data_IF_353536864470
#
_entry.id   IF_353536864470
#
_cell.length_a   1.000
_cell.length_b   1.000
_cell.length_c   1.000
_cell.angle_alpha   90.00
_cell.angle_beta   90.00
_cell.angle_gamma   90.00
#
_symmetry.space_group_name_H-M   'P 1'
#
loop_
_entity.id
_entity.type
_entity.pdbx_description
1 polymer ?
#
# COMPACT_ATOMS: atom_id res chain seq x y z
N UNK A 1 45.90 -19.34 4.12
CA UNK A 1 45.27 -19.11 4.90
C UNK A 1 44.73 -18.00 4.96
N UNK A 2 45.91 -16.22 5.34
CA UNK A 2 45.25 -14.76 4.95
C UNK A 2 44.24 -14.90 3.48
N UNK A 3 44.65 -15.09 3.03
CA UNK A 3 43.63 -14.66 1.60
C UNK A 3 42.10 -15.39 1.73
N UNK A 4 41.82 -16.57 2.16
CA UNK A 4 40.78 -17.70 2.77
C UNK A 4 39.94 -16.28 3.61
N UNK A 5 40.54 -16.13 4.15
CA UNK A 5 39.69 -15.11 5.03
C UNK A 5 39.57 -13.82 4.81
N UNK A 6 40.51 -13.01 3.92
CA UNK A 6 39.94 -11.92 2.95
C UNK A 6 39.16 -12.66 2.18
N UNK A 7 39.14 -13.56 1.32
CA UNK A 7 37.82 -13.87 0.34
C UNK A 7 36.51 -14.09 1.48
N UNK A 8 36.18 -14.65 2.43
CA UNK A 8 35.36 -15.24 3.44
C UNK A 8 34.78 -13.76 3.93
N UNK A 9 35.52 -12.65 4.65
CA UNK A 9 35.07 -11.91 4.94
C UNK A 9 34.49 -10.59 3.60
N UNK A 10 34.76 -11.03 2.53
CA UNK A 10 34.22 -10.07 1.19
C UNK A 10 32.92 -11.17 0.91
N UNK A 11 32.54 -12.01 1.32
CA UNK A 11 31.68 -12.60 1.23
C UNK A 11 30.20 -12.78 2.23
N UNK A 12 30.50 -11.82 3.37
CA UNK A 12 29.85 -11.26 3.71
C UNK A 12 29.28 -10.13 3.87
N UNK A 13 29.76 -9.46 2.97
CA UNK A 13 28.87 -8.29 2.55
C UNK A 13 27.88 -8.89 1.77
N UNK A 14 27.51 -10.04 1.41
CA UNK A 14 26.36 -10.13 1.09
C UNK A 14 25.08 -9.18 1.71
N UNK A 15 25.12 -8.52 0.82
CA UNK A 15 23.57 -7.63 0.91
C UNK A 15 22.47 -8.43 1.21
N UNK A 16 21.79 -7.84 2.69
CA UNK A 16 20.36 -8.73 2.71
C UNK A 16 19.69 -8.12 1.64
N UNK A 17 18.87 -8.98 0.34
CA UNK A 17 17.63 -8.36 -0.36
C UNK A 17 16.45 -9.06 0.57
N UNK A 18 15.86 -7.95 0.96
CA UNK A 18 14.47 -8.47 1.77
C UNK A 18 13.73 -8.88 0.41
N UNK A 19 12.24 -9.03 0.29
CA UNK A 19 11.35 -9.40 -0.55
C UNK A 19 9.79 -8.65 -0.01
N UNK A 20 9.96 -7.28 -0.56
CA UNK A 20 8.93 -6.52 0.57
C UNK A 20 7.87 -5.88 -0.41
N UNK A 21 6.96 -6.04 0.23
CA UNK A 21 5.22 -6.18 -0.63
C UNK A 21 5.06 -4.42 -0.22
N UNK A 22 4.38 -3.35 -0.76
CA UNK A 22 4.15 -2.42 -0.85
C UNK A 22 2.90 -1.94 -0.76
N UNK A 23 1.44 -2.10 -0.11
CA UNK A 23 0.35 -2.08 -0.02
C UNK A 23 0.63 -0.49 -0.68
N UNK A 24 -0.14 -0.42 -1.69
CA UNK A 24 -0.65 1.50 -2.29
C UNK A 24 -2.38 0.96 -2.81
N UNK A 25 -3.51 1.53 -2.48
CA UNK A 25 -4.91 1.75 -2.78
C UNK A 25 -4.58 3.02 -3.49
N UNK A 26 -5.36 2.78 -4.39
CA UNK A 26 -5.48 3.99 -5.87
C UNK A 26 -6.47 4.50 -5.28
N UNK A 27 -6.62 5.24 -3.97
CA UNK A 27 -7.54 6.35 -3.59
C UNK A 27 -7.14 8.09 -4.36
N UNK A 28 -6.16 8.37 -4.72
CA UNK A 28 -5.46 8.88 -5.34
C UNK A 28 -4.29 9.52 -5.89
N UNK A 29 -3.45 9.61 -6.97
CA UNK A 29 -2.79 9.99 -7.56
C UNK A 29 -1.81 10.39 -6.52
N UNK A 30 -1.55 11.32 -6.04
CA UNK A 30 -0.21 11.53 -4.54
C UNK A 30 0.24 10.50 -3.81
N UNK A 31 -1.22 9.68 -3.34
CA UNK A 31 -0.74 8.47 -2.64
C UNK A 31 -0.10 7.80 -3.00
N UNK A 32 -0.55 7.06 -4.48
CA UNK A 32 0.33 5.93 -5.68
C UNK A 32 1.95 6.46 -5.70
N UNK A 33 1.54 7.94 -5.73
CA UNK A 33 3.27 8.69 -6.11
C UNK A 33 3.95 8.39 -5.18
N UNK A 34 3.54 8.50 -3.80
CA UNK A 34 4.15 8.95 -2.40
C UNK A 34 4.63 7.68 -1.81
N UNK A 35 3.59 6.00 -2.25
CA UNK A 35 4.15 5.07 -1.93
C UNK A 35 5.27 4.59 -2.93
N UNK A 36 4.87 4.82 -4.05
CA UNK A 36 5.76 4.33 -5.04
C UNK A 36 7.17 4.58 -5.08
N UNK A 37 7.11 5.87 -4.82
CA UNK A 37 8.60 6.76 -4.30
C UNK A 37 9.08 6.10 -3.39
N UNK A 38 8.64 5.92 -2.25
CA UNK A 38 9.01 5.30 -1.04
C UNK A 38 9.78 3.45 -1.79
N UNK A 39 8.70 2.81 -2.40
CA UNK A 39 8.78 1.65 -3.35
C UNK A 39 10.26 1.82 -3.79
N UNK A 40 10.83 2.64 -4.58
CA UNK A 40 11.55 2.85 -5.60
C UNK A 40 12.64 2.95 -4.91
N UNK A 41 13.20 3.91 -3.62
CA UNK A 41 13.94 3.77 -2.61
C UNK A 41 14.31 2.48 -2.27
N UNK A 42 13.65 1.74 -1.42
CA UNK A 42 13.99 0.22 -1.12
C UNK A 42 14.08 -0.33 -1.87
N UNK A 43 13.88 -0.42 -3.65
CA UNK A 43 14.50 -1.39 -4.57
C UNK A 43 16.14 -0.69 -5.19
N UNK A 44 16.45 0.43 -5.01
CA UNK A 44 17.41 1.00 -5.48
C UNK A 44 18.64 0.80 -4.31
N UNK A 45 18.14 0.64 -2.93
CA UNK A 45 18.72 -0.30 -1.38
C UNK A 45 19.39 -1.67 -1.79
N UNK A 46 18.63 -1.95 -2.85
CA UNK A 46 18.62 -3.70 -3.01
C UNK A 46 17.73 -4.76 -2.78
N UNK A 47 16.72 -4.06 -2.53
CA UNK A 47 15.42 -5.19 -1.81
C UNK A 47 14.63 -5.29 -2.87
N UNK A 48 14.25 -6.65 -3.23
CA UNK A 48 13.00 -7.47 -4.44
C UNK A 48 11.79 -6.43 -3.78
N UNK A 49 11.06 -5.70 -4.64
CA UNK A 49 10.09 -4.58 -4.07
C UNK A 49 8.98 -5.05 -5.16
N UNK A 50 7.45 -5.34 -4.50
CA UNK A 50 6.59 -5.03 -5.49
C UNK A 50 5.46 -4.41 -5.02
N UNK A 51 5.16 -3.32 -5.14
CA UNK A 51 3.72 -2.59 -5.07
C UNK A 51 2.63 -2.85 -5.36
N UNK A 52 1.74 -3.00 -4.48
CA UNK A 52 0.44 -3.58 -4.82
C UNK A 52 -0.53 -2.54 -4.98
N UNK A 53 -0.92 -2.46 -6.43
CA UNK A 53 -2.20 -0.87 -6.40
C UNK A 53 -3.14 -1.86 -6.39
N UNK A 54 -4.35 -1.64 -5.57
CA UNK A 54 -5.62 -2.31 -5.65
C UNK A 54 -6.24 -0.69 -6.57
N UNK A 55 -6.92 -1.03 -7.87
CA UNK A 55 -7.16 -0.18 -7.96
C UNK A 55 -8.20 0.21 -8.16
N UNK A 56 -8.86 1.10 -7.16
CA UNK A 56 -10.44 1.53 -6.93
C UNK A 56 -10.91 2.42 -7.90
N UNK A 57 -10.38 3.08 -8.18
CA UNK A 57 -10.31 4.92 -9.40
C UNK A 57 -9.96 4.50 -10.18
N UNK A 58 -9.64 3.35 -10.93
CA UNK A 58 -9.03 3.35 -12.20
C UNK A 58 -8.02 4.05 -12.81
N UNK A 59 -7.42 4.39 -11.56
CA UNK A 59 -6.42 5.60 -11.84
C UNK A 59 -4.52 5.12 -11.82
N UNK A 60 -4.24 3.81 -11.44
CA UNK A 60 -3.10 3.17 -11.34
C UNK A 60 -2.24 2.99 -12.73
N UNK A 61 -2.95 2.81 -13.24
CA UNK A 61 -2.96 2.69 -14.99
C UNK A 61 -1.84 4.12 -15.30
N UNK A 62 -2.60 5.06 -15.13
CA UNK A 62 -2.26 6.48 -15.73
C UNK A 62 -1.34 6.69 -15.24
N UNK A 63 -1.50 6.49 -13.81
CA UNK A 63 -0.16 7.05 -12.74
C UNK A 63 1.20 6.57 -12.55
N UNK A 64 1.81 7.69 -12.92
CA UNK A 64 3.33 6.82 -12.91
C UNK A 64 3.55 7.02 -11.81
N UNK A 65 3.72 6.20 -11.05
CA UNK A 65 3.96 5.92 -9.36
C UNK A 65 5.60 5.22 -9.04
N UNK A 66 5.39 3.98 -9.85
CA UNK A 66 6.82 3.46 -9.74
C UNK A 66 7.97 3.64 -10.75
N UNK A 67 9.06 3.78 -10.52
CA UNK A 67 9.75 4.13 -11.95
C UNK A 67 10.98 2.96 -11.86
N UNK A 68 11.37 2.00 -10.07
CA UNK A 68 12.20 1.13 -10.01
C UNK A 68 11.74 -0.21 -9.59
N UNK A 69 10.71 -0.10 -9.04
CA UNK A 69 10.41 -0.97 -7.88
C UNK A 69 9.39 -2.01 -9.26
N UNK A 70 8.74 -3.90 -9.30
CA UNK A 70 7.84 -3.91 -9.70
C UNK A 70 6.50 -3.36 -9.37
N UNK A 71 5.68 -3.58 -10.06
CA UNK A 71 4.24 -2.66 -9.84
C UNK A 71 3.44 -3.79 -10.50
N UNK A 72 1.76 -4.14 -9.35
CA UNK A 72 0.80 -5.14 -9.50
C UNK A 72 -0.10 -4.47 -9.03
N UNK A 73 -0.89 -4.29 -10.33
CA UNK A 73 -2.35 -3.69 -10.12
C UNK A 73 -3.22 -4.81 -10.31
N UNK A 74 -4.38 -4.46 -9.24
CA UNK A 74 -5.80 -5.39 -9.42
C UNK A 74 -6.43 -4.45 -9.18
N UNK A 75 -7.68 -4.93 -10.43
CA UNK A 75 -9.10 -4.16 -10.44
C UNK A 75 -10.22 -5.01 -10.40
N UNK A 76 -11.22 -4.33 -11.10
CA UNK A 76 -12.35 -4.88 -11.16
C UNK A 76 -13.15 -5.36 -9.77
N UNK A 77 -13.31 -3.96 -8.96
CA UNK A 77 -13.75 -3.95 -7.74
C UNK A 77 -15.34 -3.87 -7.83
N UNK A 78 -16.36 -4.48 -7.21
CA UNK A 78 -17.44 -3.64 -7.75
C UNK A 78 -17.76 -2.48 -6.70
N UNK A 79 -17.45 -2.50 -5.66
CA UNK A 79 -17.64 -1.50 -4.93
C UNK A 79 -17.12 -0.01 -5.19
N UNK A 80 -16.16 -0.30 -6.22
CA UNK A 80 -15.94 1.24 -7.09
C UNK A 80 -16.01 2.27 -7.13
N UNK A 81 -17.43 2.21 -7.68
CA UNK A 81 -18.62 3.01 -8.09
C UNK A 81 -19.31 3.48 -6.77
N UNK A 82 -19.23 2.81 -5.85
CA UNK A 82 -20.12 3.42 -4.65
C UNK A 82 -18.43 4.22 -3.68
N UNK A 83 -17.34 3.92 -3.56
CA UNK A 83 -15.96 4.34 -3.34
C UNK A 83 -16.16 6.13 -3.64
N UNK A 84 -16.02 6.24 -5.35
CA UNK A 84 -15.78 6.85 -5.98
C UNK A 84 -17.05 8.17 -5.87
N UNK A 85 -18.34 7.37 -5.54
CA UNK A 85 -19.65 8.50 -5.36
C UNK A 85 -19.33 9.43 -3.67
N UNK A 86 -18.89 8.50 -2.77
CA UNK A 86 -18.44 8.74 -1.76
C UNK A 86 -17.51 10.29 -1.83
N UNK A 87 -16.72 9.86 -2.69
CA UNK A 87 -15.12 10.27 -2.32
C UNK A 87 -15.57 11.85 -3.55
N UNK A 88 -16.61 11.63 -4.43
CA UNK A 88 -16.74 12.85 -5.06
C UNK A 88 -17.98 13.84 -3.83
N UNK A 89 -18.58 13.18 -3.05
CA UNK A 89 -18.84 13.61 -2.02
C UNK A 89 -18.01 14.71 -1.62
N UNK A 90 -17.22 14.11 -0.81
CA UNK A 90 -15.99 15.09 -0.41
C UNK A 90 -15.33 16.03 -0.90
N UNK A 91 -15.49 15.62 -2.15
CA UNK A 91 -14.59 16.89 -3.31
C UNK A 91 -15.57 18.04 -3.21
N UNK A 92 -17.16 17.67 -3.23
CA UNK A 92 -17.92 19.17 -3.72
C UNK A 92 -17.75 19.47 -2.44
N UNK A 93 -17.80 19.35 -1.06
CA UNK A 93 -18.18 20.28 0.04
C UNK A 93 -16.89 20.53 0.81
N UNK A 94 -15.31 20.34 -0.44
CA UNK A 94 -13.94 20.83 0.09
C UNK A 94 -13.55 21.99 0.72
N UNK A 95 -14.54 22.84 0.28
CA UNK A 95 -13.85 24.45 0.54
C UNK A 95 -15.39 24.92 1.80
N UNK A 96 -15.96 23.85 2.01
CA UNK A 96 -17.19 24.31 3.20
C UNK A 96 -16.58 23.79 4.51
N UNK A 97 -16.97 24.69 5.72
CA UNK A 97 -16.88 24.47 7.24
C UNK A 97 -17.93 23.26 7.60
N UNK A 98 -17.49 21.79 7.62
CA UNK A 98 -18.59 21.05 7.61
C UNK A 98 -19.02 21.47 9.11
N UNK A 99 -19.87 21.07 9.38
CA UNK A 99 -20.29 20.91 10.95
C UNK A 99 -19.44 19.74 11.54
N UNK A 100 -19.21 19.44 12.80
CA UNK A 100 -18.48 18.20 13.36
C UNK A 100 -19.29 17.19 13.27
N UNK A 101 -20.49 17.14 13.20
CA UNK A 101 -21.62 15.73 12.94
C UNK A 101 -21.85 15.44 11.43
N UNK A 102 -21.50 16.14 10.35
CA UNK A 102 -21.23 16.11 9.16
C UNK A 102 -20.09 15.22 8.84
N UNK A 103 -19.40 16.18 9.52
CA UNK A 103 -17.68 15.76 9.39
C UNK A 103 -17.75 14.15 9.82
N UNK A 104 -18.14 13.72 10.69
CA UNK A 104 -18.28 12.28 11.59
C UNK A 104 -19.16 11.40 10.52
N UNK A 105 -20.25 11.83 9.52
CA UNK A 105 -20.75 11.41 8.69
C UNK A 105 -20.10 10.72 8.04
N UNK A 106 -19.00 11.57 7.05
CA UNK A 106 -18.71 11.73 5.92
C UNK A 106 -17.58 10.73 6.45
N UNK A 107 -16.49 11.00 7.55
CA UNK A 107 -15.67 9.68 7.92
C UNK A 107 -16.15 8.45 7.64
N UNK A 108 -17.69 8.15 8.36
CA UNK A 108 -18.52 7.19 8.45
C UNK A 108 -18.63 6.74 7.32
N UNK A 109 -19.25 7.26 6.08
CA UNK A 109 -19.39 6.97 5.07
C UNK A 109 -18.30 6.39 4.16
N UNK A 110 -17.40 7.24 4.44
CA UNK A 110 -15.72 6.93 3.82
C UNK A 110 -15.08 5.48 4.14
N UNK A 111 -15.61 5.37 5.84
CA UNK A 111 -15.07 4.13 5.83
C UNK A 111 -15.47 2.80 6.04
N UNK A 112 -16.98 3.07 5.87
CA UNK A 112 -17.83 2.06 5.61
C UNK A 112 -17.37 1.32 4.00
N UNK A 113 -17.38 2.36 2.83
CA UNK A 113 -17.65 2.08 1.76
C UNK A 113 -15.72 1.26 1.73
N UNK A 114 -14.73 2.03 2.24
CA UNK A 114 -13.88 1.36 1.89
C UNK A 114 -13.48 -0.15 2.46
N UNK A 115 -14.42 -0.42 3.97
CA UNK A 115 -14.31 -1.13 4.31
C UNK A 115 -14.48 -2.56 3.31
N UNK A 116 -15.47 -2.10 2.53
CA UNK A 116 -16.36 -3.52 1.81
C UNK A 116 -15.90 -3.20 0.20
N UNK A 117 -14.89 -2.33 -0.01
CA UNK A 117 -13.34 -2.68 -1.15
C UNK A 117 -12.78 -3.92 -0.15
N UNK A 118 -12.46 -3.23 0.72
CA UNK A 118 -11.26 -4.31 1.47
C UNK A 118 -11.56 -5.76 1.90
N UNK A 119 -12.78 -5.97 2.04
CA UNK A 119 -13.67 -7.63 1.91
C UNK A 119 -13.74 -8.30 0.89
N UNK A 120 -13.88 -7.30 -0.47
CA UNK A 120 -13.97 -7.89 -1.78
C UNK A 120 -12.46 -8.08 -2.10
N UNK A 121 -11.50 -7.43 -1.67
CA UNK A 121 -10.20 -8.03 -1.81
C UNK A 121 -9.78 -9.28 -1.05
N UNK A 122 -10.50 -9.46 0.06
CA UNK A 122 -9.77 -10.89 0.83
C UNK A 122 -11.12 -11.89 0.15
N UNK A 123 -11.76 -11.52 -0.59
CA UNK A 123 -12.59 -12.74 -1.28
C UNK A 123 -11.57 -13.25 -2.60
N UNK A 124 -11.07 -12.57 -3.02
CA UNK A 124 -10.01 -12.87 -3.93
C UNK A 124 -8.61 -13.86 -3.58
N UNK A 125 -9.43 -15.19 -3.30
CA UNK A 125 -8.69 -16.24 -2.78
C UNK A 125 -7.61 -16.40 -4.08
N UNK A 126 -7.62 -16.96 -5.23
CA UNK A 126 -5.96 -17.06 -6.50
C UNK A 126 -5.07 -15.86 -6.53
N UNK A 127 -5.83 -14.52 -6.16
CA UNK A 127 -4.51 -13.70 -5.92
C UNK A 127 -4.10 -13.51 -4.84
N UNK A 128 -4.31 -13.60 -3.43
CA UNK A 128 -4.19 -13.50 -2.08
C UNK A 128 -3.50 -15.13 -1.80
N UNK A 129 -3.97 -16.46 -2.56
CA UNK A 129 -3.11 -17.18 -2.40
C UNK A 129 -1.84 -17.46 -3.13
N UNK A 130 -1.22 -16.24 -4.06
CA UNK A 130 -0.63 -16.26 -5.12
C UNK A 130 0.40 -15.29 -4.14
N UNK A 131 0.10 -14.09 -3.34
CA UNK A 131 0.93 -13.25 -2.74
C UNK A 131 1.38 -13.94 -1.16
N UNK A 132 0.49 -15.05 -0.84
CA UNK A 132 0.81 -15.67 0.34
C UNK A 132 2.35 -16.59 0.04
N UNK A 133 1.98 -17.49 -1.40
CA UNK A 133 2.70 -18.22 -1.62
C UNK A 133 4.00 -17.24 -1.97
N UNK A 134 4.41 -16.09 -2.54
CA UNK A 134 5.30 -15.02 -2.58
C UNK A 134 5.94 -15.29 -1.00
N UNK A 135 5.76 -15.56 -0.51
CA UNK A 135 6.53 -15.09 1.20
C UNK A 135 7.81 -13.94 1.38
N UNK A 136 6.68 -12.75 1.48
CA UNK A 136 7.04 -11.51 1.33
C UNK A 136 7.40 -11.46 2.83
N UNK A 137 8.99 -10.85 3.29
CA UNK A 137 9.79 -10.55 4.26
C UNK A 137 9.41 -9.35 5.27
N UNK A 138 8.76 -8.96 4.32
CA UNK A 138 8.01 -7.24 4.93
C UNK A 138 6.72 -6.61 4.27
N UNK A 139 6.28 -5.78 4.61
CA UNK A 139 4.94 -5.34 4.53
C UNK A 139 4.60 -4.19 4.96
N UNK A 140 4.75 -2.95 3.71
CA UNK A 140 4.35 -1.90 3.94
C UNK A 140 2.85 -1.13 3.75
N UNK A 141 1.95 -0.86 4.91
CA UNK A 141 0.94 -0.52 4.47
C UNK A 141 0.53 1.25 5.06
N UNK A 142 -0.29 1.60 4.32
CA UNK A 142 -0.44 3.03 4.25
C UNK A 142 -2.15 3.84 4.95
N UNK A 143 -1.46 5.04 6.42
CA UNK A 143 -2.52 5.33 6.74
C UNK A 143 -3.80 5.26 6.91
N UNK A 144 -4.24 5.77 5.65
CA UNK A 144 -6.21 6.09 5.07
C UNK A 144 -6.65 4.95 5.96
N UNK A 145 -6.23 3.65 5.90
CA UNK A 145 -7.36 3.00 6.15
C UNK A 145 -6.04 1.99 7.06
N UNK A 146 -7.05 0.85 7.73
CA UNK A 146 -6.08 -0.18 8.58
C UNK A 146 -6.40 -1.54 7.75
N UNK A 147 -6.70 -1.70 6.59
CA UNK A 147 -6.57 -2.88 5.63
C UNK A 147 -5.41 -3.45 5.43
N UNK A 148 -4.99 -2.70 5.11
CA UNK A 148 -3.20 -3.03 4.49
C UNK A 148 -2.56 -3.93 6.17
N UNK A 149 -2.60 -3.39 7.42
CA UNK A 149 -1.96 -4.67 8.69
C UNK A 149 -3.29 -5.89 8.33
N UNK A 150 -4.55 -5.80 7.88
CA UNK A 150 -5.40 -7.10 7.93
C UNK A 150 -4.53 -8.19 7.31
N UNK A 151 -4.79 -7.42 5.54
CA UNK A 151 -3.74 -8.43 4.91
C UNK A 151 -2.40 -8.57 5.10
N UNK A 152 -1.34 -7.73 5.72
CA UNK A 152 -0.27 -8.49 6.04
C UNK A 152 -0.03 -9.63 7.12
N UNK A 153 -1.53 -9.71 7.80
CA UNK A 153 -1.52 -10.78 8.78
C UNK A 153 -1.90 -11.68 8.30
N UNK A 154 -2.87 -11.50 7.15
CA UNK A 154 -3.63 -13.09 6.70
C UNK A 154 -2.74 -13.80 5.94
N UNK A 155 -1.65 -12.56 5.38
CA UNK A 155 -0.45 -13.42 4.06
C UNK A 155 0.84 -14.00 5.16
N UNK A 156 0.94 -13.73 6.30
CA UNK A 156 1.77 -14.30 7.60
C UNK A 156 2.84 -13.57 7.10
N UNK A 157 2.95 -12.26 6.52
CA UNK A 157 4.04 -11.66 6.88
C UNK A 157 4.56 -11.31 7.92
N UNK A 158 6.18 -11.61 8.19
CA UNK A 158 5.85 -11.39 9.88
C UNK A 158 6.45 -9.63 10.38
N UNK A 159 6.79 -8.92 9.27
CA UNK A 159 7.07 -7.29 9.38
C UNK A 159 6.68 -6.42 8.58
N UNK A 160 5.77 -5.48 9.83
CA UNK A 160 4.79 -4.53 9.13
C UNK A 160 4.76 -2.95 9.19
N UNK A 161 4.95 -2.49 8.53
CA UNK A 161 5.29 -0.58 8.80
C UNK A 161 4.45 0.11 8.17
N UNK A 162 4.31 1.32 8.74
CA UNK A 162 3.08 2.43 8.83
C UNK A 162 3.92 3.41 8.08
N UNK A 163 3.15 3.94 6.73
CA UNK A 163 3.40 4.59 5.88
C UNK A 163 2.26 5.28 6.32
N UNK A 164 2.91 6.93 7.09
CA UNK A 164 2.34 7.86 7.50
C UNK A 164 2.31 9.55 6.60
N UNK A 165 1.44 9.77 6.02
CA UNK A 165 1.74 11.18 5.45
C UNK A 165 0.81 12.43 6.27
N UNK A 166 0.56 12.07 7.88
CA UNK A 166 0.01 13.18 8.52
C UNK A 166 0.41 13.34 9.67
N UNK A 167 1.56 14.94 9.45
CA UNK A 167 2.02 15.18 10.89
C UNK A 167 1.38 14.78 12.24
N UNK A 168 1.54 14.24 12.93
CA UNK A 168 0.55 14.01 14.16
C UNK A 168 0.77 14.61 15.03
N UNK A 169 1.97 16.11 14.75
CA UNK A 169 2.11 17.23 15.43
C UNK A 169 1.38 17.73 15.62
N UNK A 170 0.16 18.12 16.36
CA UNK A 170 -0.21 19.00 17.21
C UNK A 170 0.43 19.03 18.42
N UNK A 171 1.29 20.06 17.96
CA UNK A 171 2.33 20.67 19.19
C UNK A 171 1.38 21.85 19.32
#
# INVERSE_FOLDING_TARGET
>A
MRLIFVLLATFVNAAFSYKILVFSPATSKSHLISNGRLADELARAGHDVTVLELDFLGISQTTNSVKVAKKRIIDGFQESTNFKNVLHGFSETVMEEPSFTDEIKGWWAYQNVYNDLCAEFLKMDDIFNELKNAKFDGFFAEQINLCGFGYAHALEIPRHFLISSCSTLRV
#
